data_IF_638065461837
#
_entry.id   IF_638065461837
#
_cell.length_a   1.000
_cell.length_b   1.000
_cell.length_c   1.000
_cell.angle_alpha   90.00
_cell.angle_beta   90.00
_cell.angle_gamma   90.00
#
_symmetry.space_group_name_H-M   'P 1'
#
loop_
_entity.id
_entity.type
_entity.pdbx_description
1 polymer ?
#
# COMPACT_ATOMS: atom_id res chain seq x y z
N UNK A 1 2.47 3.68 -9.62
CA UNK A 1 2.26 3.26 -8.74
C UNK A 1 2.75 3.38 -7.03
N UNK A 2 2.60 4.19 -6.77
CA UNK A 2 3.51 4.76 -5.28
C UNK A 2 2.92 3.38 -4.62
N UNK A 3 3.80 2.44 -3.79
CA UNK A 3 3.15 1.61 -3.19
C UNK A 3 2.50 2.18 -1.84
N UNK A 4 2.76 3.24 -1.50
CA UNK A 4 2.62 3.81 0.02
C UNK A 4 0.90 4.12 -0.26
N UNK A 5 -0.01 3.88 -1.47
CA UNK A 5 -1.62 4.24 -1.33
C UNK A 5 -2.29 3.09 -1.26
N UNK A 6 -1.55 1.39 -0.94
CA UNK A 6 -2.61 0.72 -0.36
C UNK A 6 -3.63 0.66 0.50
N UNK A 7 -4.56 1.05 0.45
CA UNK A 7 -6.00 1.31 1.27
C UNK A 7 -5.36 2.12 1.91
N UNK A 8 -5.06 3.29 1.64
CA UNK A 8 -5.20 4.63 2.07
C UNK A 8 -4.33 4.94 2.87
N UNK A 9 -3.44 3.68 3.59
CA UNK A 9 -2.80 4.18 4.98
C UNK A 9 -1.87 5.45 4.90
N UNK A 10 -1.21 5.69 3.69
CA UNK A 10 -0.57 7.17 3.58
C UNK A 10 -1.14 8.27 3.91
N UNK A 11 -2.51 8.28 3.79
CA UNK A 11 -3.08 9.66 4.09
C UNK A 11 -3.79 8.82 5.68
N UNK A 12 -4.14 8.40 6.20
CA UNK A 12 -4.26 7.33 7.48
C UNK A 12 -3.57 8.06 8.77
N UNK A 13 -1.93 7.94 7.87
CA UNK A 13 -0.63 7.84 8.94
C UNK A 13 -0.29 9.62 8.95
N UNK A 14 -0.43 10.26 7.75
CA UNK A 14 -0.44 11.82 8.04
C UNK A 14 -1.47 12.22 8.43
N UNK A 15 -2.63 12.21 8.31
CA UNK A 15 -3.69 12.72 9.31
C UNK A 15 -3.49 12.72 10.63
N UNK A 16 -3.12 11.15 11.32
CA UNK A 16 -2.96 10.67 12.55
C UNK A 16 -1.87 11.76 13.23
N UNK A 17 -0.22 11.76 12.35
CA UNK A 17 0.59 12.77 12.70
C UNK A 17 0.45 14.09 12.64
N UNK A 18 -0.77 14.75 12.06
CA UNK A 18 -0.94 15.87 11.57
C UNK A 18 0.38 16.22 10.81
N UNK A 19 0.71 15.36 9.73
CA UNK A 19 1.84 16.15 9.37
C UNK A 19 2.08 17.44 7.92
N UNK A 20 2.58 18.30 8.27
CA UNK A 20 2.43 19.46 7.35
C UNK A 20 2.34 19.11 6.01
N UNK A 21 1.99 19.67 4.96
CA UNK A 21 2.34 19.02 3.54
C UNK A 21 3.37 19.15 2.92
N UNK A 22 4.57 19.91 3.55
CA UNK A 22 5.86 19.74 3.16
C UNK A 22 6.61 18.42 3.47
N UNK A 23 6.32 17.95 4.50
CA UNK A 23 6.88 16.90 5.28
C UNK A 23 6.52 15.54 4.79
N UNK A 24 7.28 14.62 3.89
CA UNK A 24 7.53 13.80 3.34
C UNK A 24 7.33 12.75 4.66
N UNK A 25 6.48 11.16 4.10
CA UNK A 25 6.49 9.87 4.84
C UNK A 25 7.44 9.42 4.71
N UNK A 26 8.52 9.74 5.24
CA UNK A 26 10.39 9.03 4.65
C UNK A 26 10.31 7.47 5.33
N UNK A 27 9.24 7.02 5.72
CA UNK A 27 9.63 5.66 5.99
C UNK A 27 8.77 4.39 5.36
N UNK A 28 8.84 3.70 6.33
CA UNK A 28 8.33 2.12 5.93
C UNK A 28 7.51 2.16 6.76
N UNK A 29 5.93 1.56 6.60
CA UNK A 29 5.48 0.78 6.91
C UNK A 29 4.51 -0.58 6.82
N UNK A 30 4.35 -0.85 8.45
CA UNK A 30 3.47 -2.17 7.93
C UNK A 30 2.16 -1.93 7.06
N UNK A 31 1.53 -2.99 6.26
CA UNK A 31 0.44 -3.25 5.41
C UNK A 31 -0.86 -3.69 6.30
N UNK A 32 -1.19 -4.92 7.47
CA UNK A 32 -1.34 -5.86 7.71
C UNK A 32 -0.87 -6.18 8.73
N UNK A 33 -2.14 -7.49 9.34
CA UNK A 33 -1.58 -8.37 10.06
C UNK A 33 -1.15 -9.18 9.65
N UNK A 34 -0.35 -10.08 10.23
CA UNK A 34 -0.09 -11.80 10.19
C UNK A 34 0.50 -12.38 10.67
N UNK A 35 0.30 -13.77 10.77
CA UNK A 35 1.07 -14.82 12.10
C UNK A 35 2.60 -14.89 11.85
N UNK A 36 3.38 -14.36 10.86
CA UNK A 36 4.48 -14.66 10.97
C UNK A 36 5.44 -14.27 11.85
N UNK A 37 6.48 -15.18 12.35
CA UNK A 37 7.59 -15.04 13.14
C UNK A 37 8.36 -14.11 12.51
N UNK A 38 8.44 -13.49 11.49
CA UNK A 38 9.79 -12.80 11.78
C UNK A 38 8.84 -11.17 10.67
N UNK A 39 9.46 -10.29 10.42
CA UNK A 39 9.11 -9.29 9.71
C UNK A 39 8.94 -9.35 8.21
N UNK A 40 7.52 -8.80 7.76
CA UNK A 40 7.36 -9.08 5.80
C UNK A 40 8.59 -9.26 5.49
N UNK A 41 8.91 -10.07 4.60
CA UNK A 41 10.02 -10.08 3.68
C UNK A 41 10.10 -8.70 2.37
N UNK A 42 9.29 -8.12 2.02
CA UNK A 42 9.11 -7.12 1.94
C UNK A 42 9.75 -5.81 2.40
N UNK A 43 9.14 -5.78 3.46
CA UNK A 43 9.24 -4.54 4.46
C UNK A 43 10.93 -4.45 5.21
N UNK A 44 11.73 -5.74 4.97
CA UNK A 44 12.79 -6.06 5.64
C UNK A 44 13.57 -5.47 3.89
N UNK A 45 13.18 -5.23 2.94
CA UNK A 45 13.81 -4.84 1.77
C UNK A 45 13.80 -3.15 1.84
N UNK A 46 13.37 -2.53 2.76
CA UNK A 46 13.24 -1.20 2.82
C UNK A 46 14.62 -0.47 2.75
N UNK A 47 14.60 0.78 1.90
CA UNK A 47 16.05 1.63 2.11
C UNK A 47 15.19 2.68 2.62
N UNK A 48 14.14 2.82 3.88
CA UNK A 48 13.59 4.20 4.46
C UNK A 48 14.38 4.22 5.75
N UNK A 49 14.66 5.49 6.14
CA UNK A 49 15.28 5.78 6.94
C UNK A 49 14.71 5.47 8.85
N UNK A 50 13.28 4.59 8.49
CA UNK A 50 12.42 4.28 9.54
C UNK A 50 11.38 3.21 9.12
N UNK A 51 11.32 2.38 9.98
CA UNK A 51 9.96 1.38 10.05
C UNK A 51 8.86 1.96 10.95
N UNK A 52 7.72 1.59 11.01
CA UNK A 52 6.09 1.95 11.62
C UNK A 52 5.94 0.50 11.43
N UNK A 53 5.85 0.08 12.95
CA UNK A 53 5.18 -1.45 13.13
C UNK A 53 3.80 -0.97 13.75
N UNK A 54 3.05 -2.06 13.65
CA UNK A 54 1.27 -1.63 14.72
C UNK A 54 1.83 -2.47 16.08
N UNK A 55 2.97 -3.38 16.44
CA UNK A 55 2.47 -4.02 18.11
C UNK A 55 4.29 -4.04 18.50
N UNK A 56 4.14 -4.35 19.84
CA UNK A 56 5.30 -4.21 20.55
C UNK A 56 6.55 -6.02 20.06
N UNK A 57 5.34 -7.36 19.47
CA UNK A 57 5.52 -8.41 18.97
C UNK A 57 6.33 -8.07 17.59
N UNK A 58 5.58 -7.07 16.40
CA UNK A 58 6.19 -6.80 15.30
C UNK A 58 7.64 -6.27 15.63
N UNK A 59 7.59 -4.58 17.05
CA UNK A 59 8.99 -4.17 16.99
C UNK A 59 10.08 -5.06 17.82
N UNK A 60 9.71 -6.08 18.94
CA UNK A 60 10.86 -6.84 19.01
C UNK A 60 11.35 -7.81 17.67
N UNK A 61 10.67 -8.22 16.84
CA UNK A 61 11.29 -9.03 15.47
C UNK A 61 11.69 -8.61 14.68
N UNK A 62 11.37 -7.00 14.38
CA UNK A 62 12.18 -6.07 13.44
C UNK A 62 13.56 -5.81 14.26
N UNK A 63 13.48 -5.70 15.20
CA UNK A 63 14.68 -5.35 15.95
C UNK A 63 15.89 -6.52 16.18
N UNK A 64 15.64 -7.90 15.73
CA UNK A 64 16.01 -8.85 16.21
C UNK A 64 16.46 -9.24 14.51
N UNK A 65 16.37 -8.42 13.52
CA UNK A 65 16.68 -8.40 11.97
C UNK A 65 17.15 -7.45 11.08
N UNK A 66 16.99 -6.54 11.31
CA UNK A 66 17.18 -5.21 11.40
C UNK A 66 17.82 -4.09 11.99
N UNK A 67 18.46 -3.55 11.50
CA UNK A 67 19.49 -2.40 11.97
C UNK A 67 18.62 -0.52 11.71
N UNK A 68 17.68 -0.99 10.97
CA UNK A 68 16.62 0.52 10.61
C UNK A 68 16.20 0.60 11.59
N UNK A 69 16.26 1.65 12.17
CA UNK A 69 15.45 2.28 13.59
C UNK A 69 13.53 1.98 13.27
N UNK A 70 12.70 1.54 14.53
CA UNK A 70 11.91 1.26 14.28
C UNK A 70 10.93 1.55 15.19
N UNK A 71 9.13 2.54 14.83
CA UNK A 71 8.74 2.69 16.47
C UNK A 71 7.71 1.95 16.10
N UNK A 72 6.70 1.50 17.10
CA UNK A 72 4.94 1.08 17.48
C UNK A 72 4.38 2.66 17.10
N UNK A 73 3.91 2.53 15.75
CA UNK A 73 2.69 3.37 14.85
C UNK A 73 1.28 2.86 15.59
N UNK A 74 0.45 1.62 15.75
CA UNK A 74 -0.18 1.24 15.79
C UNK A 74 -0.99 0.90 14.78
N UNK A 75 -2.24 0.02 14.41
CA UNK A 75 -2.78 -0.20 13.03
C UNK A 75 -3.30 1.34 12.57
N UNK A 76 -2.66 1.71 11.50
CA UNK A 76 -3.30 3.12 10.83
C UNK A 76 -4.82 3.01 10.68
N UNK A 77 -5.84 1.80 10.72
CA UNK A 77 -7.18 1.67 10.27
C UNK A 77 -7.89 2.54 11.98
N UNK A 78 -7.44 2.06 12.76
CA UNK A 78 -7.83 1.99 14.59
C UNK A 78 -8.13 3.49 14.44
N UNK A 79 -6.97 4.24 13.74
CA UNK A 79 -6.67 5.36 14.25
C UNK A 79 -7.21 6.77 13.24
N UNK A 80 -7.34 5.94 12.05
CA UNK A 80 -8.89 6.61 11.64
C UNK A 80 -10.23 6.42 12.30
N UNK A 81 -10.37 5.11 12.75
CA UNK A 81 -11.86 5.04 13.25
C UNK A 81 -11.56 6.06 14.11
N UNK A 82 -10.72 6.16 15.59
CA UNK A 82 -10.87 7.04 16.66
C UNK A 82 -11.13 8.68 16.17
N UNK A 83 -10.06 9.17 15.35
CA UNK A 83 -10.11 10.50 14.93
C UNK A 83 -11.88 10.92 14.03
N UNK A 84 -12.30 10.12 13.18
CA UNK A 84 -13.92 9.74 12.54
C UNK A 84 -15.10 9.68 13.69
N UNK A 85 -14.54 9.21 15.26
CA UNK A 85 -15.47 8.52 15.96
C UNK A 85 -16.78 7.92 15.40
N UNK A 86 -16.05 6.41 14.96
CA UNK A 86 -17.13 5.58 13.76
C UNK A 86 -17.22 4.63 15.38
N UNK A 87 -18.17 4.74 15.57
CA UNK A 87 -18.99 3.54 16.22
C UNK A 87 -20.02 2.39 15.79
N UNK A 88 -19.58 1.24 15.91
CA UNK A 88 -20.93 0.60 15.82
C UNK A 88 -22.42 0.92 16.05
N UNK A 89 -23.42 0.86 14.99
CA UNK A 89 -24.71 1.66 14.86
C UNK A 89 -25.67 0.89 15.34
N UNK A 90 -26.27 1.30 16.60
CA UNK A 90 -27.29 0.98 17.59
C UNK A 90 -28.42 -0.10 16.57
N UNK A 91 -28.60 0.01 14.72
CA UNK A 91 -29.41 -0.69 14.41
C UNK A 91 -28.59 -1.63 13.59
N UNK A 92 -27.57 -2.02 13.66
CA UNK A 92 -26.86 -3.15 13.44
C UNK A 92 -27.43 -4.00 13.48
N UNK A 93 -27.19 -5.22 12.65
CA UNK A 93 -27.72 -6.35 12.58
C UNK A 93 -26.97 -7.84 11.77
N UNK A 94 -27.23 -8.98 11.92
CA UNK A 94 -26.89 -10.25 11.16
C UNK A 94 -25.32 -9.91 11.54
N UNK A 95 -24.29 -10.40 10.49
CA UNK A 95 -23.61 -10.65 10.48
C UNK A 95 -22.48 -10.68 9.07
N UNK A 96 -21.16 -10.29 9.40
CA UNK A 96 -20.67 -9.65 8.17
C UNK A 96 -19.45 -11.06 8.52
N UNK A 97 -19.40 -11.72 7.06
CA UNK A 97 -18.20 -12.37 6.84
C UNK A 97 -16.96 -12.06 5.84
N UNK A 98 -15.81 -11.89 5.90
CA UNK A 98 -15.01 -11.89 5.19
C UNK A 98 -13.90 -12.88 4.63
N UNK A 99 -14.51 -13.60 4.15
CA UNK A 99 -13.51 -15.12 3.98
C UNK A 99 -12.12 -14.91 3.26
N UNK A 100 -11.18 -15.92 3.65
CA UNK A 100 -9.97 -15.62 3.25
C UNK A 100 -9.73 -15.71 1.93
N UNK A 101 -9.05 -14.58 1.45
CA UNK A 101 -9.04 -13.64 0.79
C UNK A 101 -7.73 -14.00 -0.75
N UNK A 102 -7.22 -13.24 -1.45
CA UNK A 102 -6.21 -13.89 -2.73
C UNK A 102 -5.80 -12.30 -2.70
N UNK A 103 -4.63 -12.33 -3.33
CA UNK A 103 -3.78 -11.06 -3.52
C UNK A 103 -3.70 -11.78 -4.91
N UNK A 104 -2.49 -10.44 -5.84
CA UNK A 104 -2.97 -10.68 -7.27
C UNK A 104 -2.09 -11.76 -7.71
N UNK A 105 -0.89 -12.33 -7.34
CA UNK A 105 0.25 -13.55 -7.16
C UNK A 105 -0.44 -14.94 -6.22
N UNK A 106 -1.23 -14.77 -4.97
CA UNK A 106 -1.27 -15.79 -4.31
C UNK A 106 -3.05 -15.80 -3.96
N UNK A 107 -3.32 -17.19 -4.21
CA UNK A 107 -5.25 -17.80 -4.20
C UNK A 107 -5.45 -18.12 -3.24
N UNK A 108 -6.44 -17.85 -2.40
CA UNK A 108 -7.14 -18.12 -1.15
C UNK A 108 -8.17 -19.60 -1.67
N UNK A 109 -7.78 -20.73 -1.53
CA UNK A 109 -8.60 -21.95 -2.13
C UNK A 109 -9.15 -22.67 -0.78
N UNK A 110 -10.29 -22.00 -0.70
CA UNK A 110 -11.32 -23.24 -0.17
C UNK A 110 -12.40 -23.62 -0.63
N UNK A 111 -13.30 -24.59 -0.27
CA UNK A 111 -14.35 -24.91 -1.13
C UNK A 111 -15.76 -23.77 -0.38
N UNK A 112 -16.06 -23.01 -1.11
CA UNK A 112 -16.87 -21.79 -1.52
C UNK A 112 -17.87 -22.18 -1.19
N UNK A 113 -18.70 -23.19 -1.84
CA UNK A 113 -20.13 -24.02 -1.66
C UNK A 113 -20.48 -24.61 -0.70
N UNK A 114 -19.39 -25.34 -0.34
CA UNK A 114 -19.61 -25.97 1.36
C UNK A 114 -19.62 -24.77 2.27
N UNK A 115 -18.37 -23.57 2.05
CA UNK A 115 -18.80 -22.53 3.25
C UNK A 115 -19.59 -22.08 3.25
N UNK A 116 -20.22 -21.57 2.37
CA UNK A 116 -21.85 -20.98 1.62
C UNK A 116 -23.05 -21.83 2.77
N UNK A 117 -22.62 -23.28 2.33
CA UNK A 117 -23.77 -24.05 3.28
C UNK A 117 -23.50 -23.65 5.00
N UNK A 118 -22.63 -23.79 5.47
CA UNK A 118 -21.95 -23.56 6.88
C UNK A 118 -22.13 -22.40 7.27
N UNK A 119 -22.30 -21.30 6.75
CA UNK A 119 -23.02 -20.04 6.91
C UNK A 119 -24.15 -20.18 7.44
N UNK A 120 -25.01 -20.53 5.97
CA UNK A 120 -26.52 -20.78 6.13
C UNK A 120 -26.97 -21.79 7.29
N UNK A 121 -26.31 -22.81 7.96
CA UNK A 121 -26.59 -23.41 8.79
C UNK A 121 -26.10 -22.45 10.24
N UNK A 122 -25.62 -21.41 10.59
CA UNK A 122 -25.57 -20.53 11.67
C UNK A 122 -27.03 -20.37 12.36
N UNK A 123 -27.16 -20.19 13.74
CA UNK A 123 -28.43 -19.95 14.13
C UNK A 123 -28.66 -18.47 13.68
N UNK A 124 -30.57 -18.32 13.28
CA UNK A 124 -30.81 -17.38 12.74
C UNK A 124 -30.44 -15.90 13.85
N UNK A 125 -30.22 -15.94 15.05
CA UNK A 125 -29.59 -14.75 15.42
C UNK A 125 -28.20 -13.94 15.00
N UNK A 126 -27.50 -15.00 14.09
CA UNK A 126 -26.83 -14.66 13.41
C UNK A 126 -26.98 -14.04 11.46
N UNK A 127 -27.64 -14.46 11.71
CA UNK A 127 -28.59 -14.17 10.31
C UNK A 127 -28.99 -12.52 10.01
N UNK A 128 -29.05 -11.70 9.11
CA UNK A 128 -28.57 -12.48 7.85
C UNK A 128 -27.29 -12.18 7.73
N UNK A 129 -26.53 -12.72 6.63
CA UNK A 129 -25.02 -12.69 6.45
C UNK A 129 -24.81 -12.30 5.14
N UNK A 130 -23.91 -10.88 4.77
CA UNK A 130 -23.31 -10.56 4.30
C UNK A 130 -22.36 -10.75 3.99
N UNK A 131 -21.24 -11.16 2.77
CA UNK A 131 -20.20 -11.04 2.15
C UNK A 131 -19.39 -10.10 2.02
N UNK A 132 -18.19 -10.01 1.95
CA UNK A 132 -17.27 -8.59 2.30
C UNK A 132 -16.06 -9.63 1.28
N UNK A 133 -16.08 -9.40 0.17
CA UNK A 133 -14.91 -9.41 -0.54
C UNK A 133 -13.96 -8.48 -0.81
N UNK A 134 -12.81 -9.02 -0.91
CA UNK A 134 -11.27 -8.44 -1.60
C UNK A 134 -11.89 -8.22 -2.78
N UNK A 135 -10.89 -7.19 -3.56
CA UNK A 135 -11.49 -6.58 -4.79
C UNK A 135 -11.00 -8.26 -5.46
N UNK A 136 -9.86 -8.24 -5.49
CA UNK A 136 -8.86 -9.73 -6.45
C UNK A 136 -9.83 -11.10 -6.41
N UNK A 137 -10.79 -11.16 -5.40
CA UNK A 137 -11.86 -12.28 -6.06
C UNK A 137 -12.85 -12.35 -6.32
N UNK A 138 -13.19 -10.73 -6.40
CA UNK A 138 -14.51 -10.18 -7.33
C UNK A 138 -13.84 -10.50 -8.87
N UNK A 139 -12.53 -9.83 -8.90
CA UNK A 139 -12.24 -9.41 -10.39
C UNK A 139 -12.08 -11.59 -10.94
N UNK A 140 -11.56 -12.47 -10.01
CA UNK A 140 -11.80 -13.64 -9.99
C UNK A 140 -13.01 -14.36 -9.97
N UNK A 141 -14.20 -13.54 -9.83
CA UNK A 141 -15.40 -14.15 -10.13
C UNK A 141 -15.84 -14.78 -9.02
N UNK A 142 -15.12 -14.76 -7.64
CA UNK A 142 -15.63 -15.70 -6.50
C UNK A 142 -16.98 -15.76 -5.80
N UNK A 143 -17.30 -14.26 -6.08
CA UNK A 143 -18.51 -12.96 -6.01
C UNK A 143 -19.92 -14.02 -6.74
N UNK A 144 -19.55 -14.50 -7.88
CA UNK A 144 -20.63 -15.20 -8.63
C UNK A 144 -21.62 -16.49 -7.89
N UNK A 145 -20.27 -17.69 -7.07
CA UNK A 145 -21.02 -18.51 -6.14
C UNK A 145 -21.59 -18.09 -4.77
N UNK A 146 -20.80 -17.03 -4.09
CA UNK A 146 -21.85 -16.25 -2.49
C UNK A 146 -23.28 -15.69 -3.12
N UNK A 147 -23.13 -15.24 -4.28
CA UNK A 147 -24.62 -14.33 -5.09
C UNK A 147 -25.47 -16.06 -5.72
N UNK A 148 -24.96 -16.97 -5.93
CA UNK A 148 -25.75 -17.76 -6.23
C UNK A 148 -26.46 -18.42 -5.31
N UNK A 149 -25.96 -18.68 -4.07
CA UNK A 149 -26.29 -18.96 -2.88
C UNK A 149 -26.97 -18.04 -2.16
N UNK A 150 -27.60 -16.95 -2.38
CA UNK A 150 -28.88 -15.76 -2.34
C UNK A 150 -27.71 -14.88 -1.44
N UNK A 151 -26.42 -15.22 -1.06
CA UNK A 151 -26.02 -13.65 0.13
C UNK A 151 -25.95 -12.47 -0.64
N UNK A 152 -25.93 -11.27 0.10
CA UNK A 152 -25.91 -10.41 -0.54
C UNK A 152 -23.86 -9.91 -0.38
N UNK A 153 -23.56 -9.42 -1.25
CA UNK A 153 -22.14 -9.20 -1.24
C UNK A 153 -21.39 -7.69 -1.67
N UNK A 154 -20.58 -7.14 -0.95
CA UNK A 154 -20.06 -6.12 -0.80
C UNK A 154 -18.85 -6.21 -0.89
N UNK A 155 -17.91 -5.10 -1.49
CA UNK A 155 -16.80 -4.54 -0.90
C UNK A 155 -16.47 -3.19 -0.84
N UNK A 156 -15.05 -3.35 -0.13
CA UNK A 156 -14.38 -2.00 0.06
C UNK A 156 -13.78 -1.19 -0.59
N UNK A 157 -13.67 -1.90 -1.97
CA UNK A 157 -13.27 -1.19 -3.34
C UNK A 157 -12.05 -1.45 -3.37
N UNK A 158 -11.72 -0.53 -4.60
CA UNK A 158 -9.72 -0.69 -4.99
C UNK A 158 -9.03 -0.19 -3.46
N UNK A 159 -8.20 -1.31 -3.97
CA UNK A 159 -7.10 -1.41 -2.41
C UNK A 159 -5.93 0.38 -2.99
N UNK A 160 -6.08 0.76 -4.29
CA UNK A 160 -5.14 1.53 -4.41
C UNK A 160 -5.83 2.91 -4.19
N UNK A 161 -5.41 3.67 -3.19
CA UNK A 161 -6.45 4.63 -3.29
C UNK A 161 -5.62 5.93 -2.67
N UNK A 162 -5.76 6.97 -2.71
CA UNK A 162 -4.82 8.47 -2.09
C UNK A 162 -5.70 8.59 -0.93
N UNK A 163 -7.17 8.62 -0.70
CA UNK A 163 -7.27 9.15 0.53
C UNK A 163 -7.73 8.07 1.80
N UNK A 164 -9.15 8.16 1.81
CA UNK A 164 -9.62 7.52 3.05
C UNK A 164 -10.66 6.52 2.27
N UNK A 165 -10.80 6.68 1.36
CA UNK A 165 -12.47 6.02 0.62
C UNK A 165 -12.26 4.25 0.86
N UNK A 166 -11.14 3.84 1.04
CA UNK A 166 -11.47 2.39 1.32
C UNK A 166 -11.20 2.05 2.75
N UNK A 167 -11.09 2.60 3.82
CA UNK A 167 -11.46 2.41 5.05
C UNK A 167 -12.44 3.30 5.57
N UNK A 168 -12.66 4.13 5.04
CA UNK A 168 -14.12 4.76 5.07
C UNK A 168 -15.33 3.76 4.81
N UNK A 169 -15.49 3.08 3.82
CA UNK A 169 -16.18 2.09 3.27
C UNK A 169 -16.25 0.85 3.71
N UNK A 170 -14.68 0.42 4.43
CA UNK A 170 -14.43 -0.85 4.89
C UNK A 170 -15.16 -0.52 6.80
N UNK A 171 -15.51 0.80 7.19
CA UNK A 171 -15.50 1.29 8.75
C UNK A 171 -17.41 0.70 8.43
N UNK A 172 -18.18 1.45 7.11
CA UNK A 172 -19.50 1.67 7.01
C UNK A 172 -20.28 -0.07 6.81
N UNK A 173 -19.20 -0.73 6.37
CA UNK A 173 -19.62 -2.19 6.06
C UNK A 173 -19.58 -2.38 7.06
N UNK A 174 -18.47 -2.51 8.27
CA UNK A 174 -18.66 -2.62 9.33
C UNK A 174 -19.71 -2.62 10.52
N UNK A 175 -19.82 -1.42 10.61
CA UNK A 175 -20.64 -0.57 11.77
C UNK A 175 -21.89 -1.03 11.44
N UNK A 176 -22.54 -1.44 10.67
CA UNK A 176 -23.82 -1.84 10.39
C UNK A 176 -24.13 -3.35 10.79
N UNK A 177 -23.30 -3.91 10.82
CA UNK A 177 -23.09 -5.84 11.50
C UNK A 177 -23.42 -5.73 12.85
N UNK A 178 -23.68 -6.79 13.38
CA UNK A 178 -24.13 -7.11 14.98
C UNK A 178 -22.49 -8.11 14.93
N UNK A 179 -22.13 -8.77 14.10
CA UNK A 179 -21.23 -9.76 14.67
C UNK A 179 -20.08 -9.88 13.41
N UNK A 180 -18.88 -10.50 13.26
CA UNK A 180 -18.19 -10.53 11.81
C UNK A 180 -17.71 -12.06 12.22
N UNK A 181 -17.66 -12.84 10.93
CA UNK A 181 -16.81 -13.89 10.63
C UNK A 181 -15.59 -13.90 9.66
N UNK A 182 -15.04 -15.21 9.66
CA UNK A 182 -14.22 -15.64 8.43
C UNK A 182 -13.92 -17.12 8.75
N UNK A 183 -13.42 -17.59 7.47
CA UNK A 183 -12.79 -18.97 7.42
C UNK A 183 -11.35 -19.06 8.14
N UNK A 184 -10.65 -17.72 8.02
CA UNK A 184 -9.36 -17.15 8.38
C UNK A 184 -9.48 -16.49 9.65
N UNK A 185 -8.44 -16.23 10.28
CA UNK A 185 -8.01 -15.24 11.22
C UNK A 185 -7.40 -14.06 10.08
N UNK A 186 -7.42 -12.09 9.99
CA UNK A 186 -6.82 -11.63 9.06
C UNK A 186 -7.17 -10.39 10.05
N UNK A 187 -6.48 -8.76 9.43
CA UNK A 187 -6.72 -7.72 9.82
C UNK A 187 -8.16 -7.34 10.01
N UNK A 188 -8.75 -7.80 9.69
CA UNK A 188 -10.62 -7.61 9.89
C UNK A 188 -10.99 -8.30 10.90
N UNK A 189 -10.57 -9.27 11.38
CA UNK A 189 -11.04 -10.12 13.18
C UNK A 189 -10.34 -8.65 14.04
N UNK A 190 -9.26 -8.23 13.78
CA UNK A 190 -8.61 -7.24 14.71
C UNK A 190 -9.28 -6.22 14.74
N UNK A 191 -9.80 -5.48 13.87
CA UNK A 191 -10.50 -4.62 13.83
C UNK A 191 -12.12 -4.45 13.76
N UNK A 192 -12.40 -5.65 13.93
CA UNK A 192 -14.25 -5.95 14.07
C UNK A 192 -14.35 -5.84 15.93
N UNK A 193 -13.13 -6.84 16.37
CA UNK A 193 -13.11 -6.63 17.93
C UNK A 193 -12.87 -5.47 18.58
N UNK A 194 -11.76 -4.97 17.87
CA UNK A 194 -11.59 -3.16 18.63
C UNK A 194 -12.73 -2.49 18.52
N UNK A 195 -13.48 -2.65 17.74
CA UNK A 195 -15.07 -1.44 17.52
C UNK A 195 -16.10 -2.33 18.55
N UNK A 196 -15.53 -3.07 19.09
CA UNK A 196 -17.18 -4.09 19.93
C UNK A 196 -17.90 -4.88 19.03
N UNK A 197 -17.50 -5.60 17.43
CA UNK A 197 -18.17 -6.97 17.28
C UNK A 197 -17.70 -8.25 17.63
N UNK A 198 -18.40 -9.06 18.04
CA UNK A 198 -17.99 -10.32 17.89
C UNK A 198 -17.34 -10.99 16.84
N UNK A 199 -15.93 -11.48 16.52
CA UNK A 199 -15.76 -11.93 15.65
C UNK A 199 -15.52 -13.34 16.16
N UNK A 200 -15.60 -14.37 14.72
CA UNK A 200 -15.17 -15.85 15.40
C UNK A 200 -14.82 -16.34 13.77
N UNK A 201 -13.87 -17.66 14.08
CA UNK A 201 -13.86 -18.33 13.30
C UNK A 201 -14.66 -19.53 12.76
N UNK A 202 -15.14 -19.56 11.64
CA UNK A 202 -16.06 -20.34 11.28
C UNK A 202 -15.83 -21.04 9.71
N UNK A 203 -15.98 -22.22 9.25
CA UNK A 203 -15.95 -23.09 8.42
C UNK A 203 -14.55 -23.43 8.04
N UNK A 204 -14.48 -23.79 6.89
CA UNK A 204 -13.05 -24.92 6.36
C UNK A 204 -11.82 -23.55 5.99
N UNK A 205 -10.79 -23.85 6.54
CA UNK A 205 -9.84 -23.03 6.26
C UNK A 205 -9.54 -22.91 4.90
N UNK A 206 -8.97 -21.63 4.35
CA UNK A 206 -7.99 -21.68 3.55
C UNK A 206 -6.55 -22.15 3.08
N UNK A 207 -6.65 -22.66 1.89
CA UNK A 207 -4.95 -22.65 1.72
C UNK A 207 -4.30 -22.04 0.74
N UNK A 208 -3.40 -20.74 0.92
CA UNK A 208 -2.99 -20.17 -0.11
C UNK A 208 -2.15 -20.49 -1.06
N UNK A 209 -1.94 -20.45 -2.21
CA UNK A 209 -1.72 -20.95 -3.44
C UNK A 209 -0.96 -19.94 -3.79
N UNK A 210 0.51 -20.00 -4.04
CA UNK A 210 1.48 -18.61 -4.63
C UNK A 210 2.02 -18.84 -6.06
N UNK A 211 1.44 -18.26 -7.32
CA UNK A 211 1.62 -18.73 -8.74
C UNK A 211 2.84 -18.20 -8.91
N UNK A 212 3.80 -16.86 -7.91
CA UNK A 212 4.41 -15.67 -8.51
C UNK A 212 5.38 -14.92 -7.19
N UNK A 213 4.57 -15.04 -6.15
CA UNK A 213 4.97 -14.18 -4.97
C UNK A 213 6.76 -14.67 -5.03
N UNK A 214 7.82 -14.01 -5.59
CA UNK A 214 8.97 -15.02 -5.18
C UNK A 214 9.43 -15.05 -3.43
N UNK A 215 8.80 -14.26 -2.53
CA UNK A 215 9.44 -14.14 -1.04
C UNK A 215 8.20 -15.29 -0.09
N UNK A 216 7.37 -15.69 -1.48
CA UNK A 216 7.11 -16.31 -0.10
C UNK A 216 6.63 -18.02 -1.06
N UNK A 217 6.52 -19.10 0.56
CA UNK A 217 6.07 -19.82 0.04
C UNK A 217 5.18 -20.47 -1.05
N UNK A 218 5.26 -21.54 -2.03
CA UNK A 218 4.49 -22.22 -2.92
C UNK A 218 3.02 -22.41 -2.34
N UNK A 219 2.81 -22.75 -1.07
CA UNK A 219 1.93 -23.17 -0.28
C UNK A 219 1.74 -22.78 0.93
N UNK A 220 1.42 -22.17 1.61
CA UNK A 220 1.23 -21.83 3.07
C UNK A 220 -0.26 -22.03 3.78
N UNK A 221 -0.35 -22.08 4.88
CA UNK A 221 -1.73 -21.37 5.68
C UNK A 221 -1.08 -20.85 7.12
N UNK A 222 -2.00 -20.08 7.46
CA UNK A 222 -1.50 -18.92 9.10
C UNK A 222 -1.46 -20.21 10.18
N UNK A 223 -2.00 -21.04 10.02
CA UNK A 223 -1.76 -22.60 11.16
C UNK A 223 -0.92 -22.74 10.94
N UNK A 224 0.25 -22.55 9.63
CA UNK A 224 1.59 -23.51 9.98
C UNK A 224 2.43 -22.65 11.10
N UNK A 225 2.21 -21.43 11.40
CA UNK A 225 2.87 -20.76 12.14
C UNK A 225 1.98 -20.37 13.34
N UNK A 226 2.82 -20.26 14.94
CA UNK A 226 2.12 -20.97 16.51
C UNK A 226 1.52 -19.25 16.17
N UNK A 227 1.70 -18.39 16.12
CA UNK A 227 0.83 -17.01 16.38
C UNK A 227 -0.51 -17.25 15.74
N UNK A 228 -0.88 -18.02 14.23
CA UNK A 228 -1.63 -18.47 13.50
C UNK A 228 -2.70 -19.53 14.09
N UNK A 229 -1.83 -20.35 14.44
CA UNK A 229 -2.61 -21.10 15.69
C UNK A 229 -3.39 -20.94 17.06
N UNK A 230 -2.02 -20.28 17.49
CA UNK A 230 -3.06 -19.67 18.67
C UNK A 230 -4.23 -18.45 18.27
N UNK A 231 -4.27 -17.06 17.87
CA UNK A 231 -5.00 -16.67 17.07
C UNK A 231 -6.34 -17.35 16.46
N UNK A 232 -6.52 -18.96 15.53
CA UNK A 232 -7.20 -19.04 15.18
C UNK A 232 -7.98 -20.30 16.55
N UNK A 233 -7.30 -20.36 17.50
CA UNK A 233 -7.71 -21.12 18.64
C UNK A 233 -9.04 -20.28 19.48
N UNK A 234 -8.08 -19.08 19.71
CA UNK A 234 -9.02 -17.51 20.57
C UNK A 234 -10.06 -17.09 19.48
N UNK A 235 -10.25 -17.38 18.52
CA UNK A 235 -11.50 -16.98 18.00
C UNK A 235 -11.86 -18.00 17.26
N UNK A 236 -12.12 -19.36 17.94
CA UNK A 236 -12.57 -20.43 17.24
C UNK A 236 -14.47 -20.87 17.49
N UNK A 237 -15.09 -20.89 16.53
CA UNK A 237 -16.57 -21.23 17.04
C UNK A 237 -17.22 -19.84 17.42
N UNK A 238 -18.63 -20.15 17.04
CA UNK A 238 -19.45 -18.71 16.69
C UNK A 238 -19.64 -17.97 18.46
N UNK A 239 -19.84 -17.14 18.80
CA UNK A 239 -19.63 -16.65 19.61
C UNK A 239 -20.86 -15.02 19.94
N UNK A 240 -21.21 -14.30 21.06
CA UNK A 240 -21.89 -13.50 20.40
C UNK A 240 -21.25 -12.39 21.56
N UNK A 241 -20.20 -12.79 22.27
CA UNK A 241 -19.49 -11.64 23.24
C UNK A 241 -17.90 -11.85 22.80
N UNK A 242 -17.59 -10.60 22.71
CA UNK A 242 -15.90 -10.77 23.14
C UNK A 242 -15.01 -11.13 24.30
N UNK A 243 -14.61 -11.92 24.15
CA UNK A 243 -13.75 -12.56 25.54
C UNK A 243 -12.81 -11.52 25.98
N UNK A 244 -11.97 -11.76 27.63
CA UNK A 244 -11.30 -10.82 27.51
C UNK A 244 -10.41 -11.53 26.82
N UNK A 245 -10.27 -12.74 26.66
CA UNK A 245 -8.27 -13.05 25.60
C UNK A 245 -8.72 -12.49 24.46
N UNK A 246 -9.23 -12.45 23.81
CA UNK A 246 -9.90 -11.85 22.46
C UNK A 246 -9.51 -10.08 22.69
N UNK A 247 -10.03 -9.84 23.23
CA UNK A 247 -9.70 -8.10 23.80
C UNK A 247 -8.34 -7.89 23.75
N UNK A 248 -7.68 -8.28 24.52
CA UNK A 248 -5.97 -8.25 25.17
C UNK A 248 -5.26 -8.99 24.36
N UNK A 249 -5.54 -10.20 22.96
CA UNK A 249 -4.93 -10.63 22.16
C UNK A 249 -4.88 -9.22 20.94
N UNK A 250 -6.09 -8.75 20.70
CA UNK A 250 -6.61 -7.89 19.41
C UNK A 250 -6.03 -6.31 20.38
N UNK A 251 -6.07 -5.87 21.07
CA UNK A 251 -5.58 -4.28 22.15
C UNK A 251 -3.74 -4.94 21.52
N UNK A 252 -3.24 -5.79 21.94
CA UNK A 252 -2.10 -6.00 22.18
C UNK A 252 -1.53 -5.66 20.41
N UNK A 253 -1.72 -6.71 19.46
CA UNK A 253 -1.45 -6.99 18.08
C UNK A 253 -1.74 -5.61 17.10
N UNK A 254 -2.95 -4.72 17.61
CA UNK A 254 -3.61 -3.74 17.07
C UNK A 254 -2.17 -2.17 17.81
N UNK A 255 -1.62 -2.73 18.96
CA UNK A 255 -0.56 -1.73 19.56
C UNK A 255 -1.24 -0.64 20.32
N UNK A 256 -2.84 -0.90 20.82
CA UNK A 256 -3.32 0.21 21.12
C UNK A 256 -3.46 1.13 22.33
N UNK A 257 -2.24 0.60 22.72
CA UNK A 257 -1.97 0.81 24.05
C UNK A 257 -0.09 1.02 24.59
N UNK A 258 0.21 1.30 22.98
CA UNK A 258 1.71 0.92 23.22
C UNK A 258 2.13 2.34 21.90
N UNK A 259 1.56 2.31 20.69
CA UNK A 259 1.87 3.64 20.25
C UNK A 259 1.67 5.15 20.07
N UNK A 260 2.87 5.61 19.51
CA UNK A 260 2.98 6.94 19.34
C UNK A 260 1.57 7.48 19.38
N UNK A 261 1.48 8.63 20.25
CA UNK A 261 0.64 9.57 20.25
C UNK A 261 0.82 10.13 18.58
N UNK A 262 -0.29 10.53 17.71
CA UNK A 262 0.24 11.35 16.88
C UNK A 262 1.46 12.76 16.43
N UNK A 263 1.67 13.09 17.74
CA UNK A 263 2.49 14.54 17.94
C UNK A 263 3.79 13.93 18.34
N UNK A 264 3.82 13.06 18.70
CA UNK A 264 5.03 12.15 18.88
C UNK A 264 5.74 10.93 17.52
N UNK A 265 4.52 10.42 16.81
CA UNK A 265 5.29 9.98 15.81
C UNK A 265 5.68 11.05 14.76
N UNK A 266 5.11 12.54 14.79
CA UNK A 266 5.29 13.44 13.62
C UNK A 266 6.80 13.88 14.26
N UNK A 267 7.16 14.10 15.66
CA UNK A 267 8.23 14.84 15.68
C UNK A 267 9.09 13.74 15.57
N UNK A 268 9.03 12.16 15.60
CA UNK A 268 9.81 11.15 15.02
C UNK A 268 9.89 10.92 13.78
N UNK A 269 9.32 11.29 12.66
CA UNK A 269 9.30 11.68 11.70
C UNK A 269 10.07 12.70 11.07
N UNK A 270 9.65 13.45 12.01
CA UNK A 270 11.01 14.74 11.48
C UNK A 270 12.50 14.43 12.32
N UNK A 271 12.49 13.95 12.99
CA UNK A 271 14.35 13.58 13.25
C UNK A 271 14.32 12.20 12.25
N UNK A 272 13.84 11.55 11.94
CA UNK A 272 14.58 10.95 11.44
C UNK A 272 14.92 11.00 9.99
N UNK A 273 13.92 11.83 9.27
CA UNK A 273 14.05 12.53 7.92
C UNK A 273 15.19 13.59 8.30
N UNK A 274 15.31 14.34 9.40
CA UNK A 274 16.70 14.85 9.14
C UNK A 274 17.77 14.75 9.79
N UNK A 275 17.77 13.83 10.95
CA UNK A 275 19.00 12.42 10.73
C UNK A 275 19.88 12.33 9.49
N UNK A 276 18.84 11.49 8.82
CA UNK A 276 19.43 10.76 7.06
C UNK A 276 19.82 11.65 6.54
N UNK A 277 18.89 12.59 6.19
CA UNK A 277 19.74 13.65 4.78
C UNK A 277 20.63 14.69 5.67
N UNK A 278 20.80 14.76 6.53
CA UNK A 278 22.38 15.39 7.53
C UNK A 278 23.28 14.51 6.85
N UNK A 279 23.34 13.13 7.31
CA UNK A 279 24.07 12.09 7.06
C UNK A 279 24.64 11.61 5.00
N UNK A 280 23.34 11.89 4.94
CA UNK A 280 23.88 11.94 2.82
C UNK A 280 24.44 13.13 3.11
N UNK A 281 24.20 14.56 3.31
CA UNK A 281 24.98 15.77 2.78
C UNK A 281 25.77 16.05 3.77
N UNK A 282 26.18 15.40 4.69
CA UNK A 282 28.08 15.65 4.70
C UNK A 282 28.92 14.37 4.32
N UNK A 283 28.17 13.07 3.79
CA UNK A 283 28.73 11.92 2.86
C UNK A 283 29.37 12.53 1.46
N UNK A 284 28.37 13.23 1.30
CA UNK A 284 28.79 13.91 -0.07
C UNK A 284 29.77 15.17 0.06
N UNK A 285 29.61 15.81 1.33
CA UNK A 285 30.68 17.16 1.50
C UNK A 285 32.38 16.18 1.63
N UNK A 286 31.98 15.42 2.63
CA UNK A 286 33.28 14.99 3.09
C UNK A 286 33.85 13.91 1.53
N UNK A 287 33.53 14.09 0.42
CA UNK A 287 33.53 13.71 -0.81
C UNK A 287 34.34 11.99 -0.59
N UNK A 288 34.14 11.45 0.61
CA UNK A 288 34.43 9.93 0.77
C UNK A 288 33.20 8.79 0.05
N UNK A 289 33.56 7.43 -0.48
CA UNK A 289 33.02 6.58 -1.11
C UNK A 289 33.64 6.44 -2.49
N UNK A 290 32.57 5.67 -3.05
CA UNK A 290 32.70 5.68 -4.72
C UNK A 290 31.83 6.55 -5.41
N UNK A 291 31.79 5.95 -6.63
CA UNK A 291 30.85 7.39 -7.22
C UNK A 291 29.69 6.55 -7.45
N UNK A 292 29.03 5.25 -7.59
CA UNK A 292 28.03 5.07 -7.30
C UNK A 292 27.31 4.80 -5.91
N UNK A 293 28.02 5.21 -4.39
CA UNK A 293 27.32 5.46 -3.60
C UNK A 293 27.38 7.24 -3.71
N UNK A 294 27.90 7.94 -3.72
CA UNK A 294 27.68 9.19 -3.86
C UNK A 294 26.07 9.52 -5.16
N UNK A 295 26.32 9.04 -6.12
CA UNK A 295 24.89 8.74 -6.82
C UNK A 295 23.60 8.12 -6.32
N UNK A 296 23.85 7.29 -5.15
CA UNK A 296 22.70 7.15 -4.73
C UNK A 296 22.06 7.68 -3.53
N UNK A 297 23.27 8.30 -2.62
CA UNK A 297 23.39 9.55 -1.99
C UNK A 297 22.49 10.98 -2.42
N UNK A 298 23.07 11.07 -3.71
CA UNK A 298 21.78 12.56 -4.65
C UNK A 298 21.02 12.00 -4.72
N UNK A 299 20.79 10.77 -5.75
CA UNK A 299 18.94 10.35 -5.59
C UNK A 299 18.45 9.95 -4.54
N UNK A 300 18.96 9.77 -3.26
CA UNK A 300 17.98 9.87 -2.07
C UNK A 300 17.36 11.25 -1.42
N UNK A 301 18.41 12.13 -1.58
CA UNK A 301 18.21 13.48 -1.22
C UNK A 301 16.94 14.48 -2.38
N UNK A 302 17.71 13.89 -4.00
CA UNK A 302 16.19 14.34 -5.02
C UNK A 302 14.77 13.99 -4.58
N UNK A 303 14.74 12.49 -4.79
CA UNK A 303 13.62 11.80 -3.80
C UNK A 303 13.06 12.79 -2.72
N UNK A 304 13.66 12.64 -1.47
CA UNK A 304 13.51 13.57 -0.12
C UNK A 304 12.86 15.30 -0.45
N UNK A 305 13.92 15.83 -1.14
CA UNK A 305 13.38 17.01 -1.88
C UNK A 305 12.00 17.38 -2.81
N UNK A 306 11.80 16.73 -3.32
CA UNK A 306 10.21 16.49 -4.60
C UNK A 306 9.97 16.81 -3.88
N UNK A 307 9.49 15.60 -2.79
CA UNK A 307 8.60 14.59 -1.72
C UNK A 307 8.00 16.38 -0.93
N UNK A 308 9.34 16.91 -0.13
CA UNK A 308 8.97 17.81 0.32
C UNK A 308 8.44 19.31 -0.26
N UNK A 309 8.86 19.55 -1.50
CA UNK A 309 8.52 20.54 -2.38
C UNK A 309 9.48 21.91 -2.02
N UNK A 310 10.76 21.20 -1.68
CA UNK A 310 12.21 22.06 -1.61
C UNK A 310 12.98 22.08 -2.97
N UNK A 311 12.16 23.07 -3.98
CA UNK A 311 12.17 22.60 -5.79
C UNK A 311 14.39 23.20 -5.56
N UNK A 312 14.59 23.86 -4.80
CA UNK A 312 16.28 24.44 -5.06
C UNK A 312 16.58 23.58 -5.19
N UNK A 313 16.83 22.85 -3.31
CA UNK A 313 17.25 21.62 -3.12
C UNK A 313 17.82 20.44 -3.95
N UNK A 314 16.41 19.94 -4.73
CA UNK A 314 16.15 19.15 -5.54
C UNK A 314 16.95 19.61 -6.69
N UNK A 315 17.14 20.57 -7.19
CA UNK A 315 17.72 21.17 -8.86
C UNK A 315 19.67 20.84 -8.25
N UNK A 316 20.09 21.18 -7.09
CA UNK A 316 20.90 21.41 -6.28
C UNK A 316 21.50 19.87 -6.62
N UNK A 317 20.74 19.27 -5.41
CA UNK A 317 21.47 17.37 -5.68
C UNK A 317 21.33 16.71 -7.08
N UNK A 318 20.35 17.02 -8.00
CA UNK A 318 20.23 16.32 -9.72
C UNK A 318 21.99 16.72 -10.07
N UNK A 319 22.20 18.22 -10.12
CA UNK A 319 23.38 18.71 -10.66
C UNK A 319 24.60 18.59 -10.18
N UNK A 320 24.23 17.91 -8.93
CA UNK A 320 26.04 17.36 -7.82
C UNK A 320 25.82 16.05 -8.49
N UNK A 321 25.08 15.53 -8.45
CA UNK A 321 25.25 13.83 -9.61
C UNK A 321 25.96 13.96 -10.64
N UNK A 322 25.95 15.19 -11.31
CA UNK A 322 26.30 15.12 -12.57
C UNK A 322 27.94 15.61 -13.06
N UNK A 323 28.38 16.02 -10.96
CA UNK A 323 29.89 15.94 -11.06
C UNK A 323 30.43 14.57 -10.56
N UNK A 324 29.78 13.38 -10.16
CA UNK A 324 30.26 12.22 -10.06
C UNK A 324 30.22 11.25 -11.26
N UNK A 325 29.62 11.69 -12.29
CA UNK A 325 28.93 10.59 -13.50
C UNK A 325 28.84 11.82 -14.37
N UNK A 326 28.42 10.98 -15.73
CA UNK A 326 27.94 11.23 -16.81
C UNK A 326 26.28 11.70 -16.42
N UNK A 327 25.39 12.57 -17.42
CA UNK A 327 24.12 12.27 -16.81
C UNK A 327 23.32 10.80 -17.12
N UNK A 328 22.07 10.25 -15.52
CA UNK A 328 21.78 9.02 -16.16
C UNK A 328 20.20 9.37 -16.04
N UNK A 329 19.61 8.41 -16.41
CA UNK A 329 18.39 8.24 -17.07
C UNK A 329 17.23 9.04 -15.97
N UNK A 330 17.53 8.12 -14.53
CA UNK A 330 16.74 8.75 -13.69
C UNK A 330 16.84 10.98 -12.73
N UNK A 331 18.00 10.91 -13.12
CA UNK A 331 18.50 12.43 -13.48
C UNK A 331 17.80 13.42 -13.85
N UNK A 332 18.15 12.82 -15.69
CA UNK A 332 17.78 13.23 -16.50
C UNK A 332 15.98 13.34 -16.59
N UNK A 333 15.18 12.20 -15.94
CA UNK A 333 13.96 12.47 -15.44
C UNK A 333 12.98 13.77 -14.32
N UNK A 334 14.21 13.76 -13.40
CA UNK A 334 14.30 14.52 -11.91
C UNK A 334 13.81 15.79 -12.67
N UNK A 335 15.08 16.41 -13.87
CA UNK A 335 15.34 17.60 -14.68
C UNK A 335 14.15 17.93 -15.42
N UNK A 336 13.69 16.97 -16.49
CA UNK A 336 12.68 16.87 -17.04
C UNK A 336 11.20 17.81 -16.12
N UNK A 337 10.56 16.63 -15.08
CA UNK A 337 10.00 17.07 -14.32
C UNK A 337 10.28 17.95 -13.45
N UNK A 338 11.41 18.65 -13.03
CA UNK A 338 11.72 19.89 -12.53
C UNK A 338 11.03 21.07 -13.57
N UNK A 339 11.14 20.99 -14.44
CA UNK A 339 10.65 22.29 -15.84
C UNK A 339 9.60 21.72 -15.97
N UNK A 340 8.69 20.72 -16.28
CA UNK A 340 7.75 20.41 -16.40
C UNK A 340 6.51 21.01 -15.25
N UNK A 341 7.24 20.59 -14.63
CA UNK A 341 6.05 21.57 -12.98
C UNK A 341 6.34 23.22 -12.86
N UNK A 342 7.92 23.63 -13.32
CA UNK A 342 7.41 25.30 -13.90
C UNK A 342 6.91 25.55 -14.93
N UNK A 343 6.10 24.29 -15.76
CA UNK A 343 5.57 24.99 -17.14
C UNK A 343 6.50 25.19 -18.22
N UNK A 344 8.06 24.76 -18.00
CA UNK A 344 9.00 25.03 -19.21
C UNK A 344 9.26 24.07 -19.73
N UNK A 345 7.91 23.35 -20.75
CA UNK A 345 8.12 22.39 -21.55
C UNK A 345 9.27 22.10 -22.15
N UNK A 346 9.59 22.86 -23.32
CA UNK A 346 10.81 22.85 -23.94
C UNK A 346 12.26 22.19 -23.13
N UNK A 347 11.98 22.77 -21.70
CA UNK A 347 13.65 22.02 -21.79
C UNK A 347 13.17 21.01 -21.00
N UNK A 348 11.59 20.54 -20.06
CA UNK A 348 11.33 19.46 -20.15
C UNK A 348 11.71 18.41 -20.99
N UNK A 349 11.06 18.42 -22.41
CA UNK A 349 11.57 17.61 -23.31
C UNK A 349 13.08 17.68 -23.90
N UNK A 350 13.97 18.24 -23.69
CA UNK A 350 14.76 18.41 -23.79
C UNK A 350 16.10 17.29 -22.83
N UNK A 351 15.92 17.79 -21.45
CA UNK A 351 15.77 16.47 -20.84
C UNK A 351 15.55 15.04 -20.69
N UNK A 352 14.13 15.03 -20.79
CA UNK A 352 13.41 13.91 -21.16
C UNK A 352 14.02 12.73 -22.32
N UNK A 353 14.19 13.47 -23.52
CA UNK A 353 14.81 13.44 -24.93
C UNK A 353 16.30 12.73 -24.25
N UNK A 354 17.20 13.32 -23.65
CA UNK A 354 18.43 13.14 -23.15
C UNK A 354 18.44 11.98 -22.48
N UNK A 355 17.21 11.63 -21.68
CA UNK A 355 16.87 10.27 -20.72
C UNK A 355 16.47 8.89 -22.00
N UNK A 356 15.96 9.55 -22.90
CA UNK A 356 15.62 8.72 -23.99
C UNK A 356 17.08 8.09 -24.44
N UNK A 357 17.93 8.93 -24.75
CA UNK A 357 19.17 8.40 -25.81
C UNK A 357 20.22 8.08 -24.67
N UNK A 358 20.00 7.85 -23.38
CA UNK A 358 20.77 7.19 -22.76
C UNK A 358 20.62 5.35 -22.48
N UNK A 359 21.76 4.97 -22.09
CA UNK A 359 21.67 3.77 -21.82
C UNK A 359 20.82 3.07 -20.71
N UNK A 360 20.28 2.35 -20.83
CA UNK A 360 18.60 1.82 -19.57
C UNK A 360 19.18 0.29 -19.13
N UNK A 361 18.84 0.76 -18.08
CA UNK A 361 18.42 -1.07 -17.22
C UNK A 361 17.49 -2.16 -17.99
N UNK A 362 17.70 -3.26 -18.43
CA UNK A 362 17.05 -3.95 -18.93
C UNK A 362 15.72 -4.08 -17.98
N UNK A 363 14.78 -3.54 -19.08
CA UNK A 363 13.10 -3.96 -18.18
C UNK A 363 12.93 -3.04 -16.44
N UNK A 364 13.37 -1.85 -16.78
CA UNK A 364 12.92 -0.63 -16.26
C UNK A 364 11.81 0.27 -15.97
N UNK A 365 11.24 0.67 -15.53
CA UNK A 365 10.12 2.18 -15.26
C UNK A 365 10.89 2.88 -16.14
N UNK A 366 11.86 3.11 -15.91
CA UNK A 366 12.81 3.91 -16.76
C UNK A 366 12.90 3.79 -18.10
N UNK A 367 12.70 2.63 -18.87
CA UNK A 367 12.36 3.24 -20.14
C UNK A 367 11.04 3.40 -21.18
N UNK A 368 10.06 3.77 -20.28
CA UNK A 368 8.62 4.62 -20.49
C UNK A 368 8.34 5.73 -20.01
N UNK A 369 9.19 5.92 -18.71
CA UNK A 369 8.59 7.22 -18.42
C UNK A 369 9.15 8.39 -18.77
N UNK A 370 10.33 8.35 -19.56
CA UNK A 370 10.72 9.62 -20.14
C UNK A 370 9.44 9.88 -21.68
N UNK A 371 9.37 8.61 -22.25
CA UNK A 371 8.04 8.74 -23.09
C UNK A 371 7.16 9.04 -22.65
N UNK A 372 6.08 8.74 -21.99
CA UNK A 372 4.93 9.26 -20.74
C UNK A 372 4.97 10.90 -20.45
N UNK A 373 6.49 11.11 -20.24
CA UNK A 373 6.28 12.44 -19.91
C UNK A 373 6.75 13.31 -21.29
N UNK A 374 7.52 13.09 -21.87
CA UNK A 374 7.24 13.65 -23.25
C UNK A 374 6.21 13.43 -23.89
N UNK A 375 5.08 13.32 -23.65
CA UNK A 375 4.07 12.67 -24.55
C UNK A 375 3.17 14.16 -23.52
N UNK A 376 3.41 13.93 -22.52
CA UNK A 376 2.38 15.07 -21.79
C UNK A 376 3.13 16.85 -21.92
N UNK A 377 4.37 16.58 -22.09
CA UNK A 377 4.83 17.90 -22.80
C UNK A 377 5.04 18.56 -24.33
N UNK A 378 4.53 17.71 -24.97
CA UNK A 378 4.24 17.65 -26.57
C UNK A 378 3.11 18.03 -26.53
N UNK A 379 2.07 17.60 -25.75
CA UNK A 379 0.81 17.55 -25.82
C UNK A 379 0.43 19.13 -25.19
N UNK A 380 1.25 19.22 -23.75
CA UNK A 380 0.95 20.65 -23.67
C UNK A 380 1.46 22.31 -24.45
N UNK A 381 2.02 21.89 -25.43
CA UNK A 381 2.55 22.49 -26.59
C UNK A 381 1.48 22.03 -28.03
N UNK A 382 0.61 21.75 -27.87
CA UNK A 382 -0.34 21.50 -28.55
C UNK A 382 0.65 20.52 -30.12
N UNK A 383 1.39 19.77 -29.70
CA UNK A 383 2.22 19.03 -30.95
C UNK A 383 1.59 17.63 -30.62
N UNK A 384 0.39 16.78 -31.01
CA UNK A 384 -0.38 16.31 -30.03
C UNK A 384 0.00 14.77 -31.31
N UNK A 385 0.56 15.02 -32.21
CA UNK A 385 1.51 14.22 -33.20
C UNK A 385 2.25 13.30 -32.62
N UNK A 386 3.27 14.46 -32.55
CA UNK A 386 4.59 13.48 -31.29
C UNK A 386 4.20 13.36 -29.88
N UNK A 387 3.08 13.73 -29.77
CA UNK A 387 2.88 13.26 -28.07
C UNK A 387 2.27 11.59 -27.93
N UNK A 388 1.41 11.92 -29.29
CA UNK A 388 1.13 10.14 -29.25
C UNK A 388 1.96 9.20 -29.74
N UNK A 389 2.71 9.88 -30.61
CA UNK A 389 3.87 8.88 -30.81
C UNK A 389 5.27 8.28 -30.18
N UNK A 390 4.83 8.99 -28.84
CA UNK A 390 5.51 9.02 -27.62
C UNK A 390 5.03 7.84 -26.53
N UNK A 391 3.56 8.19 -26.52
CA UNK A 391 2.76 7.43 -25.96
C UNK A 391 3.10 5.99 -26.48
N UNK A 392 2.80 5.85 -27.56
CA UNK A 392 2.59 4.77 -28.54
C UNK A 392 3.92 3.90 -28.03
N UNK A 393 5.39 4.95 -27.87
CA UNK A 393 6.74 3.54 -27.76
C UNK A 393 6.80 3.43 -26.01
N UNK A 394 5.88 4.18 -25.24
CA UNK A 394 6.04 3.92 -23.97
C UNK A 394 5.56 2.52 -24.13
N UNK A 395 3.85 2.60 -24.49
CA UNK A 395 2.61 0.95 -24.81
C UNK A 395 3.55 0.25 -24.90
N UNK A 396 4.40 0.03 -26.14
CA UNK A 396 5.71 -1.25 -26.04
C UNK A 396 6.20 -1.88 -25.25
N UNK A 397 7.16 -1.08 -24.24
CA UNK A 397 7.26 -1.65 -22.83
C UNK A 397 6.13 -1.80 -22.23
N UNK A 398 5.39 -0.79 -21.76
CA UNK A 398 4.37 -1.36 -20.72
C UNK A 398 2.61 -1.24 -21.12
N UNK A 399 2.16 -2.23 -22.10
CA UNK A 399 1.02 -2.22 -22.65
C UNK A 399 -0.05 -2.05 -21.82
N UNK A 400 -0.24 -2.53 -20.57
CA UNK A 400 -1.20 -2.75 -19.54
C UNK A 400 -1.29 -1.21 -18.70
N UNK A 401 -0.31 -0.33 -19.08
CA UNK A 401 -0.29 0.90 -18.39
C UNK A 401 -1.59 1.78 -18.34
N UNK A 402 -2.16 1.93 -17.15
CA UNK A 402 -3.87 2.66 -17.48
C UNK A 402 -3.56 4.14 -17.89
N UNK A 403 -2.60 5.02 -17.48
CA UNK A 403 -2.01 6.19 -17.68
C UNK A 403 -1.74 6.46 -19.13
N UNK A 404 -1.04 4.91 -20.12
CA UNK A 404 -0.86 5.08 -21.36
C UNK A 404 -2.17 4.99 -22.31
N UNK A 405 -2.96 4.17 -21.45
CA UNK A 405 -4.17 3.83 -22.08
C UNK A 405 -4.99 5.27 -22.06
N UNK A 406 -5.11 5.34 -21.36
CA UNK A 406 -5.69 6.59 -21.16
C UNK A 406 -5.35 7.91 -21.88
N UNK A 407 -4.10 8.36 -22.34
CA UNK A 407 -3.55 9.21 -22.59
C UNK A 407 -3.43 8.61 -24.89
N UNK A 408 -3.39 7.45 -24.71
CA UNK A 408 -3.90 6.81 -25.69
C UNK A 408 -5.20 7.23 -26.46
N UNK A 409 -5.89 7.13 -25.80
CA UNK A 409 -7.98 6.95 -25.81
C UNK A 409 -8.23 8.68 -26.05
N UNK A 410 -7.07 9.26 -25.72
CA UNK A 410 -7.35 11.02 -25.39
C UNK A 410 -6.64 11.22 -26.52
N UNK A 411 -5.54 10.97 -27.27
CA UNK A 411 -4.49 11.51 -28.48
C UNK A 411 -5.39 10.85 -29.64
N UNK A 412 -6.14 9.82 -29.57
CA UNK A 412 -7.04 9.34 -30.69
C UNK A 412 -8.07 10.22 -31.13
N UNK A 413 -8.60 10.55 -30.30
CA UNK A 413 -10.04 11.46 -30.00
C UNK A 413 -9.59 12.65 -30.69
N UNK A 414 -8.20 13.42 -30.40
CA UNK A 414 -7.46 14.91 -30.59
C UNK A 414 -7.43 14.79 -32.03
N UNK A 415 -6.61 13.37 -32.45
CA UNK A 415 -5.85 13.38 -33.89
C UNK A 415 -7.02 12.93 -34.95
N UNK A 416 -8.52 12.37 -34.18
CA UNK A 416 -9.52 12.09 -35.61
C UNK A 416 -8.83 10.64 -35.47
N UNK A 417 -8.07 9.38 -35.41
CA UNK A 417 -7.85 8.44 -35.54
C UNK A 417 -8.37 7.32 -34.91
N UNK A 418 -9.49 6.15 -35.65
CA UNK A 418 -10.38 5.60 -35.01
C UNK A 418 -9.52 4.63 -34.16
N UNK A 419 -10.31 3.86 -32.73
CA UNK A 419 -9.58 3.20 -32.18
C UNK A 419 -9.11 1.85 -32.55
N UNK A 420 -8.15 1.52 -33.05
CA UNK A 420 -7.66 -0.20 -32.91
C UNK A 420 -7.47 -1.05 -31.66
#
# INVERSE_FOLDING_TARGET
>A
MNWYSIYGLYAIIREYAKCPSNLPLYCRYEHGWNPLPEPNPYDLRTDKPLMLVWSRRRLQEWKAVSTIPAAISGAPFIHYRKMMKIEKDAAAKGTIAFPAHSTQLVDAVFDIDEYCKQLKSLPDEYQPITICLHLHDIERKKDEVYKKHGFNVVTAGPIWVLGFEFVQKFYDILRSHKYATSNQVGSYAFYAVEMGLPFFIFGGAAVLLNSGEPLMPSKYSYSDYPTGVMSTTIFQGPTQVISEEQREFVEAELGVHDCLSGIELKELLIESNHRVIESYEEFLKAGQGGVEEKITACGKLVEYFQDSGEKEKQLEYILKSFEYAVPRVEFCCHLGLYFQNIKQYEQGIFWYKMATQLEKPVSSRLMWLPHIQLCVCYDRLGKHQLAYEHNEIARKYSPQNEQILHNKRYLERVLGINPQ
#
